data_IF_093024697637
#
_entry.id   IF_093024697637
#
_cell.length_a   1.000
_cell.length_b   1.000
_cell.length_c   1.000
_cell.angle_alpha   90.00
_cell.angle_beta   90.00
_cell.angle_gamma   90.00
#
_symmetry.space_group_name_H-M   'P 1'
#
loop_
_entity.id
_entity.type
_entity.pdbx_description
1 polymer ?
#
# COMPACT_ATOMS: atom_id res chain seq x y z
N UNK A 1 5.41 -14.87 12.70
CA UNK A 1 6.71 -13.33 12.36
C UNK A 1 5.68 -12.13 11.65
N UNK A 2 5.78 -11.70 11.89
CA UNK A 2 5.36 -10.39 11.42
C UNK A 2 5.82 -10.00 9.75
N UNK A 3 4.97 -9.74 8.73
CA UNK A 3 5.64 -9.74 7.56
C UNK A 3 5.27 -7.75 7.37
N UNK A 4 6.39 -7.37 6.74
CA UNK A 4 6.42 -5.64 6.10
C UNK A 4 6.12 -5.97 4.22
N UNK A 5 5.25 -4.97 4.14
CA UNK A 5 5.10 -4.92 3.08
C UNK A 5 5.08 -3.36 2.59
N UNK A 6 5.29 -3.08 1.40
CA UNK A 6 5.29 -1.84 0.81
C UNK A 6 3.93 -1.35 -0.47
N UNK A 7 3.45 -0.27 -0.38
CA UNK A 7 2.03 0.13 -0.95
C UNK A 7 2.54 1.30 -1.61
N UNK A 8 2.19 2.02 -2.94
CA UNK A 8 2.98 3.05 -3.53
C UNK A 8 1.50 3.31 -3.82
N UNK A 9 1.77 4.76 -4.47
CA UNK A 9 0.60 6.00 -4.63
C UNK A 9 1.38 7.25 -5.19
N UNK A 10 0.30 7.57 -6.20
CA UNK A 10 0.58 9.15 -6.29
C UNK A 10 0.22 10.01 -5.43
N UNK A 11 0.40 10.84 -4.61
CA UNK A 11 0.11 11.97 -3.64
C UNK A 11 -0.95 13.27 -4.56
N UNK A 12 -0.99 13.06 -5.54
CA UNK A 12 -1.72 13.87 -6.60
C UNK A 12 -3.11 12.97 -6.67
N UNK A 13 -3.13 11.81 -6.79
CA UNK A 13 -4.51 11.06 -6.85
C UNK A 13 -5.13 10.20 -6.06
N UNK A 14 -4.42 10.03 -4.54
CA UNK A 14 -4.93 9.65 -3.53
C UNK A 14 -3.15 10.01 -2.24
N UNK A 15 -3.60 11.10 -1.48
CA UNK A 15 -2.38 11.20 -0.36
C UNK A 15 -2.79 10.43 1.11
N UNK A 16 -1.15 10.41 1.38
CA UNK A 16 -1.89 10.07 3.19
C UNK A 16 -2.51 10.71 4.07
N UNK A 17 -2.74 11.97 3.52
CA UNK A 17 -3.44 12.97 4.46
C UNK A 17 -5.16 12.17 4.42
N UNK A 18 -5.57 12.11 3.18
CA UNK A 18 -6.69 11.49 2.56
C UNK A 18 -7.04 10.43 3.21
N UNK A 19 -6.03 9.19 3.59
CA UNK A 19 -6.00 7.83 4.05
C UNK A 19 -6.04 7.99 5.96
N UNK A 20 -5.74 8.96 5.86
CA UNK A 20 -5.57 9.19 7.58
C UNK A 20 -7.13 9.32 8.21
N UNK A 21 -7.86 10.89 6.84
CA UNK A 21 -9.17 11.00 7.22
C UNK A 21 -10.33 9.94 7.27
N UNK A 22 -9.83 9.26 6.24
CA UNK A 22 -11.16 8.27 5.98
C UNK A 22 -10.98 7.25 6.85
N UNK A 23 -9.76 6.85 7.37
CA UNK A 23 -9.14 5.78 8.44
C UNK A 23 -9.53 4.48 8.27
N UNK A 24 -10.04 4.02 6.75
CA UNK A 24 -9.49 2.85 6.20
C UNK A 24 -9.89 3.01 4.86
N UNK A 25 -9.15 2.07 3.99
CA UNK A 25 -9.40 2.05 2.51
C UNK A 25 -9.34 0.41 1.90
N UNK A 26 -10.10 0.35 0.99
CA UNK A 26 -9.66 -0.81 0.22
C UNK A 26 -8.62 -0.32 -1.10
N UNK A 27 -7.45 -1.46 -0.90
CA UNK A 27 -6.51 -1.26 -2.06
C UNK A 27 -6.52 -1.57 -3.11
N UNK A 28 -7.33 -1.30 -3.84
CA UNK A 28 -8.50 -1.38 -5.27
C UNK A 28 -7.76 -1.11 -6.84
N UNK A 29 -7.65 -1.78 -7.24
CA UNK A 29 -6.44 -1.28 -9.07
C UNK A 29 -5.55 -1.91 -9.13
N UNK A 30 -4.79 -2.66 -8.60
CA UNK A 30 -4.06 -3.64 -8.41
C UNK A 30 -3.86 -4.52 -9.68
N UNK A 31 -3.47 -4.02 -11.10
CA UNK A 31 -3.20 -5.30 -12.30
C UNK A 31 -1.79 -5.65 -12.76
N UNK A 32 -1.48 -5.61 -11.26
CA UNK A 32 0.42 -6.23 -11.65
C UNK A 32 0.04 -7.96 -10.74
N UNK A 33 0.11 -8.62 -11.58
CA UNK A 33 0.31 -10.01 -11.11
C UNK A 33 1.00 -10.34 -9.69
N UNK A 34 2.42 -10.15 -10.08
CA UNK A 34 3.37 -10.14 -8.65
C UNK A 34 2.84 -9.31 -7.31
N UNK A 35 2.03 -8.10 -7.66
CA UNK A 35 1.63 -7.41 -6.92
C UNK A 35 0.58 -7.77 -6.07
N UNK A 36 -0.32 -8.14 -6.93
CA UNK A 36 -1.36 -9.25 -6.67
C UNK A 36 -1.38 -10.08 -5.69
N UNK A 37 -0.58 -10.67 -6.03
CA UNK A 37 0.08 -12.52 -5.45
C UNK A 37 0.48 -12.16 -4.00
N UNK A 38 1.09 -10.72 -4.16
CA UNK A 38 1.90 -10.15 -2.92
C UNK A 38 0.25 -9.70 -1.86
N UNK A 39 -0.59 -9.14 -2.42
CA UNK A 39 -1.85 -8.91 -1.66
C UNK A 39 -2.58 -9.93 -1.37
N UNK A 40 -2.03 -11.08 -1.98
CA UNK A 40 -2.86 -12.72 -1.80
C UNK A 40 -2.18 -12.95 -0.14
N UNK A 41 -1.09 -12.70 0.14
CA UNK A 41 -0.41 -13.28 1.17
C UNK A 41 -0.07 -12.18 2.30
N UNK A 42 -0.79 -11.15 2.08
CA UNK A 42 -0.99 -10.67 3.24
C UNK A 42 -1.67 -11.22 4.28
N UNK A 43 -1.72 -10.62 5.49
CA UNK A 43 -1.99 -11.70 7.08
C UNK A 43 -2.57 -10.13 7.36
N UNK A 44 -4.14 -10.37 8.31
CA UNK A 44 -4.07 -9.04 9.18
C UNK A 44 -2.99 -8.89 10.51
N UNK A 45 -3.23 -7.75 10.71
CA UNK A 45 -2.28 -7.00 11.17
C UNK A 45 -0.47 -7.07 10.74
N UNK A 46 -0.42 -7.69 9.41
CA UNK A 46 0.82 -6.78 9.17
C UNK A 46 0.95 -5.71 8.54
N UNK A 47 2.03 -4.64 9.20
CA UNK A 47 2.58 -3.89 8.40
C UNK A 47 3.12 -3.59 7.04
N UNK A 48 2.43 -2.19 6.56
CA UNK A 48 2.41 -1.81 5.18
C UNK A 48 3.02 -0.51 5.13
N UNK A 49 4.08 0.17 4.64
CA UNK A 49 4.64 1.06 4.28
C UNK A 49 3.91 1.94 3.09
N UNK A 50 3.63 2.91 3.28
CA UNK A 50 2.70 4.38 2.21
C UNK A 50 3.56 4.98 1.78
N UNK A 51 4.10 4.34 0.29
CA UNK A 51 5.03 5.34 -0.21
C UNK A 51 4.76 6.18 -1.64
N UNK A 52 4.69 7.63 -1.02
CA UNK A 52 4.50 8.53 -2.05
C UNK A 52 5.30 8.08 -3.42
N UNK A 53 4.87 8.29 -4.30
CA UNK A 53 6.09 8.05 -5.66
C UNK A 53 5.47 9.34 -6.38
N UNK A 54 5.92 9.48 -7.60
CA UNK A 54 5.91 11.32 -8.26
C UNK A 54 7.62 12.24 -8.31
N UNK A 55 6.90 13.03 -7.72
CA UNK A 55 8.28 14.07 -7.15
C UNK A 55 8.86 14.22 -6.11
N UNK A 56 8.49 13.51 -5.09
CA UNK A 56 8.24 13.43 -3.43
C UNK A 56 8.82 12.18 -3.48
N UNK A 57 9.35 10.95 -3.57
CA UNK A 57 9.53 10.06 -3.41
C UNK A 57 10.23 9.49 -1.75
N UNK A 58 8.75 9.45 -1.13
CA UNK A 58 9.31 8.90 0.33
C UNK A 58 8.30 7.92 0.75
N UNK A 59 8.99 7.36 1.59
CA UNK A 59 7.59 7.04 2.81
C UNK A 59 6.93 7.86 3.84
N UNK A 60 5.68 7.89 4.19
CA UNK A 60 4.82 9.12 3.94
C UNK A 60 4.03 8.43 5.50
N UNK A 61 4.05 7.33 5.36
CA UNK A 61 2.99 6.63 6.61
C UNK A 61 3.10 5.18 6.62
N UNK A 62 2.98 4.60 7.68
CA UNK A 62 2.98 2.84 8.07
C UNK A 62 1.15 2.98 8.30
N UNK A 63 0.74 2.16 7.70
CA UNK A 63 -0.62 1.25 7.90
C UNK A 63 -0.54 -0.39 8.44
N UNK A 64 -1.48 -0.77 8.87
CA UNK A 64 -1.77 -2.00 8.65
C UNK A 64 -2.93 -2.87 8.03
N UNK A 65 -3.03 -4.36 7.67
CA UNK A 65 -4.36 -4.81 6.99
C UNK A 65 -4.73 -5.08 7.46
N UNK A 66 -6.33 -4.84 7.73
CA UNK A 66 -7.17 -5.10 8.14
C UNK A 66 -8.18 -6.03 7.78
N UNK A 67 -8.24 -6.44 6.80
CA UNK A 67 -8.48 -7.51 5.34
C UNK A 67 -7.76 -7.98 4.73
N UNK A 68 -7.87 -9.78 4.79
CA UNK A 68 -6.98 -9.75 3.74
C UNK A 68 -7.70 -10.29 2.28
N UNK A 69 -6.94 -10.67 1.62
CA UNK A 69 -7.24 -10.89 -0.08
C UNK A 69 -8.42 -11.18 -0.13
N UNK A 70 -9.35 -10.27 -0.91
CA UNK A 70 -10.58 -10.51 -1.79
C UNK A 70 -10.54 -10.01 -2.79
N UNK A 71 -11.86 -10.36 -3.79
CA UNK A 71 -12.05 -9.66 -5.31
C UNK A 71 -12.06 -8.25 -5.41
N UNK A 72 -11.36 -7.82 -6.30
CA UNK A 72 -11.33 -6.23 -6.40
C UNK A 72 -12.63 -6.16 -7.56
N UNK A 73 -13.57 -5.38 -6.67
CA UNK A 73 -15.28 -4.92 -7.47
C UNK A 73 -14.52 -3.80 -8.46
N UNK A 74 -13.20 -2.85 -8.42
CA UNK A 74 -13.17 -2.11 -9.45
C UNK A 74 -12.79 -2.88 -10.84
N UNK A 75 -12.01 -4.02 -10.55
CA UNK A 75 -11.91 -5.07 -12.02
C UNK A 75 -13.23 -5.35 -12.98
N UNK A 76 -12.99 -4.91 -14.02
CA UNK A 76 -13.84 -5.34 -14.96
C UNK A 76 -13.92 -6.84 -15.40
N UNK A 77 -12.74 -7.72 -15.20
CA UNK A 77 -12.10 -8.61 -15.78
C UNK A 77 -11.24 -9.18 -15.02
N UNK A 78 -10.86 -10.66 -14.81
CA UNK A 78 -9.99 -11.29 -14.57
C UNK A 78 -9.97 -11.67 -12.71
N UNK A 79 -8.99 -12.23 -12.30
CA UNK A 79 -8.61 -12.71 -10.87
C UNK A 79 -7.69 -11.86 -10.54
N UNK A 80 -8.47 -10.61 -10.23
CA UNK A 80 -7.59 -9.64 -8.96
C UNK A 80 -8.07 -9.24 -7.75
N UNK A 81 -7.16 -8.53 -6.84
CA UNK A 81 -7.36 -9.05 -5.40
C UNK A 81 -7.14 -7.47 -5.03
N UNK A 82 -7.87 -7.24 -3.64
CA UNK A 82 -7.49 -6.22 -2.96
C UNK A 82 -7.30 -6.43 -1.83
N UNK A 83 -7.21 -5.55 -0.58
CA UNK A 83 -7.01 -5.87 0.60
C UNK A 83 -7.43 -4.56 1.42
N UNK A 84 -8.35 -4.57 2.61
CA UNK A 84 -8.41 -3.15 3.40
C UNK A 84 -7.27 -2.69 4.03
N UNK A 85 -6.60 -1.99 4.32
CA UNK A 85 -5.84 -0.87 4.84
C UNK A 85 -6.81 0.25 6.16
N UNK A 86 -5.40 0.36 7.35
CA UNK A 86 -5.80 1.41 8.13
C UNK A 86 -4.64 2.15 8.50
N UNK A 87 -4.63 3.32 8.40
CA UNK A 87 -3.47 3.84 9.03
C UNK A 87 -3.22 3.83 10.40
N UNK A 88 -2.09 3.79 10.54
CA UNK A 88 -1.23 3.39 12.12
C UNK A 88 -0.49 4.40 12.45
N UNK A 89 0.41 5.62 12.26
CA UNK A 89 1.08 6.12 12.16
C UNK A 89 2.33 6.77 11.20
N UNK A 90 2.13 8.05 11.28
CA UNK A 90 2.98 9.04 10.15
C UNK A 90 4.29 8.86 10.89
N UNK A 91 5.24 8.78 10.01
CA UNK A 91 6.32 8.77 10.59
C UNK A 91 6.70 10.62 11.04
N UNK A 92 7.55 10.66 12.14
CA UNK A 92 7.77 12.09 12.23
C UNK A 92 8.60 12.23 11.13
N UNK A 93 8.37 13.17 10.02
CA UNK A 93 8.99 13.56 9.43
C UNK A 93 10.85 13.32 9.14
N UNK A 94 10.48 12.27 8.43
CA UNK A 94 12.19 11.71 8.13
C UNK A 94 12.42 12.34 6.97
N UNK A 95 13.51 13.28 7.27
CA UNK A 95 14.18 13.80 6.38
C UNK A 95 14.91 12.76 5.42
N UNK A 96 14.56 13.49 4.04
CA UNK A 96 15.12 12.82 2.66
C UNK A 96 16.33 11.36 3.51
N UNK A 97 15.95 10.29 3.48
CA UNK A 97 17.45 9.46 3.28
C UNK A 97 16.50 8.04 2.79
N UNK A 98 16.94 7.58 1.45
CA UNK A 98 16.69 6.84 0.45
C UNK A 98 16.93 5.60 1.70
N UNK A 99 15.94 4.50 1.94
CA UNK A 99 16.09 3.61 2.93
C UNK A 99 16.33 2.77 1.78
N UNK A 100 18.47 2.21 2.35
CA UNK A 100 18.65 1.07 1.65
C UNK A 100 18.47 -0.22 2.51
N UNK A 101 16.64 -0.42 2.51
CA UNK A 101 15.64 -1.29 2.85
C UNK A 101 16.24 -3.05 2.92
N UNK A 102 17.58 -3.31 3.05
CA UNK A 102 18.04 -4.84 2.88
C UNK A 102 17.11 -5.89 3.25
N UNK A 103 15.69 -5.83 3.79
CA UNK A 103 15.19 -6.98 3.55
C UNK A 103 13.67 -6.44 3.44
N UNK A 104 12.82 -5.70 3.17
CA UNK A 104 11.72 -5.05 2.54
C UNK A 104 11.46 -6.11 1.18
N UNK A 105 10.41 -7.10 1.02
CA UNK A 105 9.96 -7.70 -0.32
C UNK A 105 9.45 -6.16 -1.24
N UNK A 106 10.10 -5.71 -1.95
CA UNK A 106 9.92 -4.64 -2.71
C UNK A 106 8.30 -5.34 -3.71
N UNK A 107 7.96 -5.86 -3.18
CA UNK A 107 6.19 -6.30 -4.06
C UNK A 107 5.72 -4.97 -4.10
N UNK A 108 5.78 -3.69 -5.10
CA UNK A 108 4.96 -2.26 -5.37
C UNK A 108 4.02 -2.70 -5.66
N UNK A 109 3.01 -2.65 -4.88
CA UNK A 109 1.44 -2.48 -5.45
C UNK A 109 0.78 -1.59 -6.38
N UNK A 110 1.34 -1.01 -7.31
CA UNK A 110 0.84 0.09 -8.34
C UNK A 110 -0.62 0.30 -8.34
N UNK A 111 -1.50 1.46 -7.88
CA UNK A 111 -2.67 1.46 -8.53
C UNK A 111 -2.14 2.20 -10.01
N UNK A 112 -2.84 1.70 -11.09
CA UNK A 112 -2.90 2.60 -12.03
C UNK A 112 -3.82 3.54 -11.79
N UNK A 113 -3.41 4.88 -11.71
CA UNK A 113 -4.34 5.96 -12.22
C UNK A 113 -5.26 5.93 -12.57
N UNK A 114 -6.75 6.29 -12.76
CA UNK A 114 -7.56 6.83 -13.81
C UNK A 114 -7.12 7.37 -14.86
#
# INVERSE_FOLDING_TARGET
MKSFWLVKQEPSSYSWSDFVVERQTSWTGVRNYTARNNLRKMRIGDEVLFYHSGEEKAVVGIAKVMRTAYPDATAKEGDWSTVNLAPIKSPKRMANRSPKARNVRQSAVYLPTR
#
